data_IF_470826667627
#
_entry.id   IF_470826667627
#
_cell.length_a   1.000
_cell.length_b   1.000
_cell.length_c   1.000
_cell.angle_alpha   90.00
_cell.angle_beta   90.00
_cell.angle_gamma   90.00
#
_symmetry.space_group_name_H-M   'P 1'
#
loop_
_entity.id
_entity.type
_entity.pdbx_description
1 polymer ?
#
# COMPACT_ATOMS: atom_id res chain seq x y z
N UNK A 1 10.73 -33.24 -0.48
CA UNK A 1 10.99 -33.03 -1.48
C UNK A 1 9.34 -31.93 -1.93
N UNK A 2 8.91 -30.45 -2.59
CA UNK A 2 7.90 -29.90 -2.46
C UNK A 2 7.88 -30.41 -3.60
N UNK A 3 6.40 -30.69 -4.55
CA UNK A 3 6.48 -30.95 -6.19
C UNK A 3 6.15 -30.03 -6.84
N UNK A 4 5.80 -28.63 -6.46
CA UNK A 4 5.05 -27.66 -7.27
C UNK A 4 5.70 -26.25 -6.36
N UNK A 5 5.45 -25.50 -7.15
CA UNK A 5 5.75 -23.82 -6.88
C UNK A 5 4.02 -23.05 -7.07
N UNK A 6 3.97 -22.85 -5.43
CA UNK A 6 2.96 -21.89 -4.91
C UNK A 6 3.44 -20.43 -5.28
N UNK A 7 3.59 -19.35 -5.37
CA UNK A 7 3.84 -18.29 -5.47
C UNK A 7 3.18 -17.37 -5.84
N UNK A 8 2.80 -16.14 -5.29
CA UNK A 8 1.98 -14.73 -5.52
C UNK A 8 3.10 -13.53 -5.53
N UNK A 9 3.01 -13.05 -6.52
CA UNK A 9 3.81 -11.95 -6.06
C UNK A 9 2.92 -10.64 -6.42
N UNK A 10 2.74 -9.25 -5.63
CA UNK A 10 1.70 -8.17 -5.91
C UNK A 10 2.11 -7.05 -5.50
N UNK A 11 1.97 -5.81 -6.26
CA UNK A 11 2.56 -4.52 -6.00
C UNK A 11 0.91 -3.95 -5.77
N UNK A 12 1.00 -2.64 -5.16
CA UNK A 12 -0.38 -2.34 -4.65
C UNK A 12 -0.60 -1.60 -3.11
N UNK A 13 -1.93 -1.03 -3.20
CA UNK A 13 -2.20 -0.20 -1.77
C UNK A 13 -2.99 -1.09 -0.79
N UNK A 14 -2.73 -0.68 0.57
CA UNK A 14 -3.54 -1.46 1.65
C UNK A 14 -4.94 -0.69 1.59
N UNK A 15 -5.87 -0.92 1.52
CA UNK A 15 -7.44 -0.67 1.21
C UNK A 15 -7.83 0.08 2.54
N UNK A 16 -7.71 -0.54 3.45
CA UNK A 16 -8.20 0.09 5.38
C UNK A 16 -7.12 -0.55 6.09
N UNK A 17 -6.88 0.59 7.11
CA UNK A 17 -6.22 -0.05 8.35
C UNK A 17 -6.01 -1.63 8.45
N UNK A 18 -4.67 -2.76 8.41
CA UNK A 18 -4.46 -3.50 8.68
C UNK A 18 -5.20 -4.10 10.25
N UNK A 19 -6.03 -5.09 10.44
CA UNK A 19 -6.55 -5.69 11.55
C UNK A 19 -5.26 -6.85 12.20
N UNK A 20 -5.18 -6.35 13.82
CA UNK A 20 -4.12 -7.49 14.35
C UNK A 20 -5.05 -8.41 15.16
N UNK A 21 -4.79 -9.55 15.32
CA UNK A 21 -5.50 -10.67 15.58
C UNK A 21 -4.80 -11.46 15.90
N UNK A 22 -5.17 -12.43 17.28
CA UNK A 22 -4.30 -13.07 18.11
C UNK A 22 -4.85 -14.44 17.58
N UNK A 23 -4.31 -15.97 17.56
CA UNK A 23 -5.33 -16.89 17.22
C UNK A 23 -5.19 -17.60 18.64
N UNK A 24 -6.25 -18.30 19.11
CA UNK A 24 -6.64 -18.49 19.98
C UNK A 24 -5.71 -20.37 20.34
N UNK A 25 -5.13 -20.96 19.19
CA UNK A 25 -5.03 -22.23 19.52
C UNK A 25 -3.42 -22.03 19.94
N UNK A 26 -2.53 -21.20 19.74
CA UNK A 26 -0.94 -20.90 19.62
C UNK A 26 -0.83 -19.55 20.41
N UNK A 27 -1.68 -18.87 20.81
CA UNK A 27 -1.52 -17.50 21.34
C UNK A 27 -0.74 -16.53 20.03
N UNK A 28 -0.60 -16.55 18.88
CA UNK A 28 0.12 -15.83 18.04
C UNK A 28 -0.50 -14.86 17.37
N UNK A 29 0.28 -13.97 16.79
CA UNK A 29 -0.10 -12.36 16.47
C UNK A 29 -0.34 -12.66 14.91
N UNK A 30 -1.85 -12.39 13.91
CA UNK A 30 -1.53 -12.70 12.71
C UNK A 30 -2.07 -11.09 11.89
N UNK A 31 -1.63 -10.30 11.18
CA UNK A 31 -2.39 -9.70 10.57
C UNK A 31 -3.10 -9.94 9.46
N UNK A 32 -4.36 -9.28 8.99
CA UNK A 32 -5.18 -9.11 7.66
C UNK A 32 -6.04 -7.96 7.09
N UNK A 33 -5.95 -7.49 6.16
CA UNK A 33 -6.11 -6.28 5.25
C UNK A 33 -6.38 -6.29 4.12
N UNK A 34 -7.17 -5.90 3.23
CA UNK A 34 -7.68 -6.20 1.93
C UNK A 34 -6.82 -4.69 0.99
N UNK A 35 -5.92 -5.33 -0.46
CA UNK A 35 -4.67 -4.86 -0.77
C UNK A 35 -5.64 -4.53 -2.32
N UNK A 36 -5.28 -3.48 -2.78
CA UNK A 36 -5.79 -3.14 -4.37
C UNK A 36 -4.67 -3.60 -5.17
N UNK A 37 -5.19 -3.72 -6.25
CA UNK A 37 -3.88 -4.06 -7.55
C UNK A 37 -4.61 -3.41 -8.20
N UNK A 38 -4.42 -2.08 -9.29
CA UNK A 38 -5.08 -1.80 -10.11
C UNK A 38 -4.39 -1.53 -11.26
N UNK A 39 -5.12 -2.16 -12.46
CA UNK A 39 -4.31 -1.99 -13.83
C UNK A 39 -5.60 -1.02 -14.76
N UNK A 40 -4.25 0.00 -15.51
CA UNK A 40 -4.91 0.84 -16.55
C UNK A 40 -4.86 0.39 -17.70
N UNK A 41 -5.53 0.55 -18.89
CA UNK A 41 -5.96 0.16 -19.76
C UNK A 41 -6.41 1.19 -21.17
N UNK A 42 -6.31 1.26 -22.34
CA UNK A 42 -6.79 1.98 -22.77
C UNK A 42 -7.79 0.96 -24.11
N UNK A 43 -9.50 1.76 -23.74
CA UNK A 43 -10.64 0.68 -24.46
C UNK A 43 -10.03 1.30 -26.37
N UNK A 44 -9.37 -0.03 -27.04
CA UNK A 44 -9.76 -0.27 -28.37
C UNK A 44 -10.64 0.58 -29.52
N UNK A 45 -12.19 0.54 -29.06
CA UNK A 45 -12.97 0.82 -29.74
C UNK A 45 -13.62 2.22 -29.32
N UNK A 46 -13.32 2.46 -28.27
CA UNK A 46 -14.12 4.31 -27.81
C UNK A 46 -12.38 5.10 -27.58
N UNK A 47 -11.13 4.60 -27.41
CA UNK A 47 -10.35 5.24 -27.11
C UNK A 47 -10.26 5.79 -25.97
N UNK A 48 -11.29 5.59 -25.01
CA UNK A 48 -11.14 6.15 -23.40
C UNK A 48 -10.51 5.03 -22.42
N UNK A 49 -9.65 5.97 -21.59
CA UNK A 49 -8.64 5.27 -19.99
C UNK A 49 -9.55 4.76 -19.52
N UNK A 50 -9.47 3.40 -19.40
CA UNK A 50 -10.54 2.84 -18.40
C UNK A 50 -9.69 2.12 -16.95
N UNK A 51 -9.61 1.60 -16.13
CA UNK A 51 -9.56 1.22 -14.68
C UNK A 51 -10.36 0.26 -14.35
N UNK A 52 -8.92 -0.90 -13.93
CA UNK A 52 -9.77 -2.10 -13.31
C UNK A 52 -9.14 -2.34 -12.15
N UNK A 53 -10.26 -2.59 -10.88
CA UNK A 53 -9.35 -2.73 -9.70
C UNK A 53 -9.61 -3.85 -8.69
N UNK A 54 -8.70 -4.75 -8.58
CA UNK A 54 -8.58 -5.98 -7.75
C UNK A 54 -8.35 -5.93 -6.48
N UNK A 55 -9.14 -7.05 -5.84
CA UNK A 55 -9.05 -7.01 -4.13
C UNK A 55 -8.55 -8.07 -3.73
N UNK A 56 -7.44 -8.24 -3.62
CA UNK A 56 -7.03 -9.67 -2.68
C UNK A 56 -6.75 -9.48 -0.96
N UNK A 57 -7.38 -10.62 -0.87
CA UNK A 57 -7.66 -10.89 0.72
C UNK A 57 -6.22 -11.05 1.31
N UNK A 58 -5.16 -10.29 2.43
CA UNK A 58 -4.02 -10.77 2.75
C UNK A 58 -4.43 -11.02 4.37
N UNK A 59 -3.43 -12.23 4.41
CA UNK A 59 -2.89 -13.43 5.84
C UNK A 59 -1.72 -13.30 6.22
N UNK A 60 -1.37 -12.25 6.89
CA UNK A 60 0.38 -12.65 7.26
C UNK A 60 0.25 -13.11 8.85
N UNK A 61 1.43 -13.92 8.83
CA UNK A 61 1.64 -15.04 9.94
C UNK A 61 3.18 -14.80 10.21
N UNK A 62 3.85 -14.46 9.34
CA UNK A 62 5.22 -13.99 9.86
C UNK A 62 5.05 -13.20 11.10
N UNK A 63 5.92 -13.51 12.27
CA UNK A 63 5.84 -12.86 13.18
C UNK A 63 6.66 -11.47 12.91
N UNK A 64 7.61 -11.38 12.41
CA UNK A 64 8.56 -10.04 11.92
C UNK A 64 7.49 -9.19 11.02
N UNK A 65 7.09 -10.20 10.01
CA UNK A 65 6.40 -9.13 8.81
C UNK A 65 5.16 -8.87 9.58
N UNK A 66 4.41 -9.55 10.81
CA UNK A 66 3.35 -8.69 11.46
C UNK A 66 3.93 -7.59 12.22
N UNK A 67 4.97 -7.75 12.62
CA UNK A 67 5.39 -5.99 13.71
C UNK A 67 5.10 -5.12 12.71
N UNK A 68 6.12 -5.51 11.38
CA UNK A 68 6.08 -4.31 10.29
C UNK A 68 4.65 -3.96 9.70
N UNK A 69 3.50 -4.65 9.65
CA UNK A 69 2.79 -4.41 9.75
C UNK A 69 1.54 -3.47 10.73
N UNK A 70 2.21 -4.02 11.57
CA UNK A 70 0.90 -3.04 12.93
C UNK A 70 1.91 -1.60 13.24
N UNK A 71 3.18 -1.93 12.51
CA UNK A 71 4.07 -0.68 13.30
C UNK A 71 4.02 0.57 11.81
N UNK A 72 3.86 0.15 10.70
CA UNK A 72 4.43 0.71 9.22
C UNK A 72 3.33 0.92 8.50
N UNK A 73 2.38 0.25 8.45
CA UNK A 73 1.04 -0.02 7.76
C UNK A 73 -0.14 0.36 7.76
N UNK A 74 -0.64 1.26 7.08
CA UNK A 74 -2.06 2.16 7.46
C UNK A 74 -2.44 1.83 5.71
N UNK A 75 -4.35 2.28 6.13
CA UNK A 75 -4.65 2.68 4.81
C UNK A 75 -4.11 3.31 3.96
N UNK A 76 -3.91 2.77 2.38
CA UNK A 76 -3.25 3.94 1.32
C UNK A 76 -1.92 3.28 1.33
N UNK A 77 -1.54 2.37 2.46
CA UNK A 77 -0.04 2.14 1.95
C UNK A 77 0.56 1.42 0.91
N UNK A 78 1.44 2.04 0.10
CA UNK A 78 2.45 0.91 -0.75
C UNK A 78 2.91 -0.24 -0.81
N UNK A 79 2.96 -1.25 -0.88
CA UNK A 79 3.56 -2.61 -0.40
C UNK A 79 3.96 -3.16 -1.56
N UNK A 80 5.22 -3.64 -1.90
CA UNK A 80 5.22 -5.10 -2.32
C UNK A 80 5.24 -6.44 -1.33
N UNK A 81 4.37 -7.56 -1.86
CA UNK A 81 4.59 -8.35 -1.01
C UNK A 81 4.27 -9.73 -2.18
N UNK A 82 5.04 -10.88 -1.33
CA UNK A 82 5.22 -12.25 -2.08
C UNK A 82 4.68 -13.20 -1.15
N UNK A 83 3.86 -13.96 -1.19
CA UNK A 83 3.13 -15.03 -0.37
C UNK A 83 2.93 -16.32 -1.34
N UNK A 84 1.71 -17.13 -0.71
CA UNK A 84 1.03 -18.75 -1.69
C UNK A 84 -0.63 -18.24 -1.30
N UNK A 85 -1.24 -18.42 -2.53
CA UNK A 85 -2.53 -18.29 -2.22
C UNK A 85 -2.87 -19.51 -1.54
N UNK A 86 -3.52 -19.77 -0.71
CA UNK A 86 -4.69 -20.67 0.19
C UNK A 86 -6.26 -20.53 -0.02
N UNK A 87 -7.12 -21.69 -0.39
CA UNK A 87 -7.79 -21.57 -0.07
C UNK A 87 -8.65 -22.33 0.87
N UNK A 88 -9.59 -21.18 1.85
CA UNK A 88 -10.17 -22.28 2.87
C UNK A 88 -11.61 -22.94 2.34
N UNK A 89 -12.17 -23.67 2.91
CA UNK A 89 -13.61 -23.94 3.19
C UNK A 89 -14.20 -23.44 4.21
N UNK A 90 -15.10 -22.62 4.63
CA UNK A 90 -16.07 -22.36 5.74
C UNK A 90 -17.65 -22.55 5.25
N UNK A 91 -17.82 -22.69 6.62
CA UNK A 91 -20.16 -22.63 6.24
C UNK A 91 -20.10 -21.05 6.61
N UNK A 92 -20.78 -20.67 5.97
CA UNK A 92 -21.33 -19.37 6.13
C UNK A 92 -22.71 -19.53 7.25
N UNK A 93 -22.29 -18.29 8.78
CA UNK A 93 -23.04 -18.76 9.84
C UNK A 93 -24.39 -17.84 9.70
N UNK A 94 -24.74 -17.61 8.82
CA UNK A 94 -26.02 -16.59 8.66
C UNK A 94 -26.91 -17.66 7.46
N UNK A 95 -25.89 -18.33 6.56
CA UNK A 95 -27.46 -19.27 5.23
C UNK A 95 -26.77 -20.73 5.46
N UNK A 96 -25.83 -21.41 6.45
CA UNK A 96 -25.30 -22.85 6.24
C UNK A 96 -24.88 -22.69 5.39
N UNK A 97 -24.94 -22.81 3.92
CA UNK A 97 -24.26 -22.80 2.70
C UNK A 97 -22.60 -23.14 2.71
N UNK A 98 -21.65 -23.96 2.15
CA UNK A 98 -20.58 -24.28 1.94
C UNK A 98 -19.73 -22.80 1.09
N UNK A 99 -18.93 -22.10 1.39
CA UNK A 99 -18.23 -21.15 0.82
C UNK A 99 -16.74 -21.33 0.92
N UNK A 100 -15.89 -20.94 -0.22
CA UNK A 100 -14.85 -20.73 -0.36
C UNK A 100 -14.26 -19.36 -0.49
N UNK A 101 -13.17 -19.33 0.42
CA UNK A 101 -12.01 -18.12 0.50
C UNK A 101 -10.89 -18.01 0.29
N UNK A 102 -10.43 -17.41 -0.81
CA UNK A 102 -8.76 -17.93 -1.36
C UNK A 102 -8.06 -16.34 -0.86
N UNK A 103 -7.08 -16.38 -0.30
CA UNK A 103 -6.34 -16.08 0.54
C UNK A 103 -4.37 -15.64 0.05
N UNK A 104 -4.04 -14.58 0.17
CA UNK A 104 -2.67 -14.38 -0.22
C UNK A 104 -1.99 -14.94 1.21
N UNK A 105 -1.28 -15.62 1.67
CA UNK A 105 -0.81 -15.98 2.83
C UNK A 105 0.58 -15.64 2.88
N UNK A 106 1.73 -14.92 3.99
CA UNK A 106 2.14 -14.47 4.08
C UNK A 106 3.11 -15.09 5.35
N UNK A 107 3.73 -16.34 5.23
CA UNK A 107 4.19 -17.52 6.12
C UNK A 107 5.59 -17.87 5.67
N UNK A 108 6.61 -18.33 6.68
CA UNK A 108 7.90 -18.54 6.57
C UNK A 108 8.59 -17.76 5.57
N UNK A 109 8.80 -18.18 4.16
CA UNK A 109 9.86 -17.21 3.32
C UNK A 109 9.20 -16.49 2.44
N UNK A 110 8.47 -15.84 3.30
CA UNK A 110 7.72 -14.50 2.40
C UNK A 110 8.18 -13.31 2.75
N UNK A 111 7.55 -12.56 1.89
CA UNK A 111 8.65 -11.27 1.39
C UNK A 111 7.34 -9.79 1.68
N UNK A 112 8.07 -8.92 2.66
CA UNK A 112 7.00 -7.65 2.38
C UNK A 112 7.89 -6.54 2.55
N UNK A 113 7.96 -5.64 1.61
CA UNK A 113 8.65 -4.85 1.59
C UNK A 113 7.79 -3.47 1.30
N UNK A 114 8.19 -2.45 2.09
CA UNK A 114 7.17 -0.82 2.06
C UNK A 114 8.04 0.11 1.03
N UNK A 115 6.95 0.48 0.22
CA UNK A 115 7.25 0.86 -1.44
C UNK A 115 6.76 2.56 -0.90
N UNK A 116 6.36 3.14 -0.01
CA UNK A 116 6.06 4.85 0.39
C UNK A 116 7.55 5.37 0.83
N UNK A 117 7.74 6.09 0.53
CA UNK A 117 8.70 6.63 0.82
C UNK A 117 8.51 7.80 2.03
N UNK A 118 9.10 8.05 3.13
CA UNK A 118 9.11 8.45 4.18
C UNK A 118 9.02 10.12 3.95
N UNK A 119 7.26 10.43 3.63
CA UNK A 119 7.24 12.08 3.29
C UNK A 119 8.20 12.81 4.82
N UNK A 120 9.51 13.54 3.61
CA UNK A 120 10.09 14.32 5.10
C UNK A 120 8.68 15.50 5.10
N UNK A 121 8.03 15.79 6.45
CA UNK A 121 7.26 16.94 6.56
C UNK A 121 8.73 17.74 6.92
N UNK A 122 9.07 18.35 5.43
CA UNK A 122 9.80 19.49 5.71
C UNK A 122 8.22 21.01 5.89
N UNK A 123 8.43 21.06 7.01
CA UNK A 123 7.58 22.64 7.03
C UNK A 123 8.13 23.77 6.74
N UNK A 124 8.13 24.15 5.39
CA UNK A 124 8.21 25.52 5.35
C UNK A 124 7.34 25.88 5.55
N UNK A 125 7.34 26.68 7.08
CA UNK A 125 6.45 27.45 7.72
C UNK A 125 7.20 29.03 6.78
N UNK A 126 6.20 29.43 5.44
CA UNK A 126 6.31 30.27 4.81
C UNK A 126 5.46 31.60 5.38
N UNK A 127 6.01 32.02 6.61
CA UNK A 127 5.71 32.95 7.35
C UNK A 127 5.40 34.75 6.26
N UNK A 128 4.82 34.50 4.66
CA UNK A 128 4.70 35.76 3.94
C UNK A 128 4.74 36.91 5.12
N UNK A 129 5.56 37.12 6.20
CA UNK A 129 5.28 39.12 6.40
C UNK A 129 5.51 39.73 4.75
N UNK A 130 3.97 40.58 4.56
CA UNK A 130 4.07 41.29 3.50
C UNK A 130 4.66 42.82 3.84
N UNK A 131 5.95 43.17 2.81
CA UNK A 131 6.50 44.39 2.42
C UNK A 131 5.29 45.06 2.10
N UNK A 132 5.54 46.33 3.51
CA UNK A 132 4.95 47.36 2.75
C UNK A 132 5.53 48.39 1.76
N UNK A 133 5.17 49.24 1.02
CA UNK A 133 5.17 50.04 0.15
C UNK A 133 5.76 51.37 0.37
N UNK A 134 7.04 51.42 0.42
CA UNK A 134 7.10 53.34 0.29
C UNK A 134 8.56 53.56 -0.62
N UNK A 135 7.88 54.51 -1.86
CA UNK A 135 9.33 55.41 -1.87
C UNK A 135 10.00 55.13 -3.41
N UNK A 136 10.04 56.11 -3.98
CA UNK A 136 10.68 55.97 -5.07
C UNK A 136 12.23 56.66 -5.29
N UNK A 137 13.40 55.99 -5.81
CA UNK A 137 14.62 56.45 -6.36
C UNK A 137 14.85 55.82 -7.20
N UNK A 138 14.96 56.73 -8.59
CA UNK A 138 16.03 56.55 -9.65
C UNK A 138 17.36 55.95 -9.60
N UNK A 139 18.42 54.38 -10.30
CA UNK A 139 19.18 55.36 -11.28
C UNK A 139 20.36 53.84 -11.54
N UNK A 140 20.15 53.87 -12.87
CA UNK A 140 21.04 53.48 -13.54
C UNK A 140 21.89 52.15 -12.99
N UNK A 141 22.58 51.50 -14.30
CA UNK A 141 23.29 50.58 -14.08
C UNK A 141 22.27 48.81 -14.52
N UNK A 142 22.75 48.69 -15.76
CA UNK A 142 23.51 48.73 -16.57
C UNK A 142 25.13 47.47 -16.52
N UNK A 143 24.37 46.39 -16.34
CA UNK A 143 25.72 45.91 -16.30
C UNK A 143 25.64 44.00 -16.70
N UNK A 144 26.34 43.44 -17.93
CA UNK A 144 25.94 42.47 -18.57
C UNK A 144 25.98 41.28 -17.57
N UNK A 145 25.22 40.13 -18.11
CA UNK A 145 25.86 39.00 -17.17
C UNK A 145 26.69 37.98 -18.93
N UNK A 146 27.59 37.96 -18.98
CA UNK A 146 28.19 36.83 -20.41
C UNK A 146 28.29 35.14 -19.54
N UNK A 147 27.98 35.38 -21.11
CA UNK A 147 27.54 33.69 -21.43
C UNK A 147 27.86 32.57 -20.19
#
# INVERSE_FOLDING_TARGET
MALGLNKVSLIGNVGHDPEIRVTQQDNREFATFWFATTETWRDKNTGEKRENTEWHRIAVFGEGLVEIVRNYTKKGTKLYLEGSLRTRKFTDAATGQERHSTEVVLQGHSVLILLDSKKKDLGFSENASSPTSNGPTQNSIDDEVPF
#
